data_IF_451734516887
#
_entry.id   IF_451734516887
#
_cell.length_a   1.000
_cell.length_b   1.000
_cell.length_c   1.000
_cell.angle_alpha   90.00
_cell.angle_beta   90.00
_cell.angle_gamma   90.00
#
_symmetry.space_group_name_H-M   'P 1'
#
loop_
_entity.id
_entity.type
_entity.pdbx_description
1 polymer ?
#
# COMPACT_ATOMS: atom_id res chain seq x y z
N UNK A 1 -50.93 28.12 -57.77
CA UNK A 1 -50.76 27.11 -57.20
C UNK A 1 -51.48 26.63 -55.92
N UNK A 2 -52.85 25.53 -56.14
CA UNK A 2 -53.49 24.47 -55.69
C UNK A 2 -53.09 25.43 -53.66
N UNK A 3 -54.71 25.47 -53.04
CA UNK A 3 -55.26 25.32 -52.02
C UNK A 3 -54.36 25.06 -50.60
N UNK A 4 -54.53 25.73 -49.39
CA UNK A 4 -54.63 24.90 -47.99
C UNK A 4 -55.84 24.08 -47.53
N UNK A 5 -55.95 23.07 -47.42
CA UNK A 5 -56.41 22.16 -46.56
C UNK A 5 -56.10 22.01 -45.53
N UNK A 6 -55.94 22.15 -44.55
CA UNK A 6 -57.12 21.54 -43.27
C UNK A 6 -56.63 20.27 -42.23
N UNK A 7 -57.31 20.46 -41.16
CA UNK A 7 -57.29 19.34 -40.55
C UNK A 7 -56.07 19.38 -39.63
N UNK A 8 -55.69 19.28 -37.69
CA UNK A 8 -56.85 19.05 -37.23
C UNK A 8 -57.85 17.61 -36.57
N UNK A 9 -57.33 16.74 -35.74
CA UNK A 9 -57.81 15.29 -35.53
C UNK A 9 -56.81 14.32 -36.16
N UNK A 10 -56.12 13.46 -35.29
CA UNK A 10 -56.43 12.37 -34.70
C UNK A 10 -55.20 11.76 -34.23
N UNK A 11 -54.41 11.07 -32.82
CA UNK A 11 -55.21 10.17 -31.91
C UNK A 11 -54.52 9.92 -30.77
N UNK A 12 -54.89 10.03 -29.45
CA UNK A 12 -55.10 9.78 -28.31
C UNK A 12 -53.71 8.96 -28.11
N UNK A 13 -53.81 8.79 -26.59
CA UNK A 13 -52.79 7.83 -26.07
C UNK A 13 -51.55 8.22 -25.61
N UNK A 14 -51.62 8.67 -24.17
CA UNK A 14 -50.47 8.27 -23.58
C UNK A 14 -50.04 9.16 -21.92
N UNK A 15 -50.42 9.52 -21.17
CA UNK A 15 -50.05 8.98 -19.91
C UNK A 15 -48.37 9.46 -19.59
N UNK A 16 -48.29 9.26 -18.38
CA UNK A 16 -48.52 9.94 -17.09
C UNK A 16 -47.59 10.74 -15.99
N UNK A 17 -48.84 11.42 -15.08
CA UNK A 17 -48.15 12.35 -14.21
C UNK A 17 -47.02 12.49 -13.55
N UNK A 18 -45.87 13.60 -14.12
CA UNK A 18 -44.70 13.40 -12.65
C UNK A 18 -45.45 13.97 -11.39
N UNK A 19 -45.70 13.04 -10.85
CA UNK A 19 -45.93 12.98 -9.34
C UNK A 19 -44.72 13.39 -8.57
N UNK A 20 -43.84 14.06 -7.49
CA UNK A 20 -42.69 14.27 -6.93
C UNK A 20 -42.61 12.63 -5.97
N UNK A 21 -41.71 12.02 -6.25
CA UNK A 21 -41.81 10.42 -5.54
C UNK A 21 -40.23 11.11 -4.17
N UNK A 22 -41.49 11.85 -2.67
CA UNK A 22 -40.79 11.97 -1.78
C UNK A 22 -40.16 10.47 -1.02
N UNK A 23 -39.24 9.75 -1.66
CA UNK A 23 -39.06 8.61 -0.56
C UNK A 23 -38.82 8.78 0.94
N UNK A 24 -40.19 8.37 1.53
CA UNK A 24 -40.34 8.72 2.63
C UNK A 24 -39.06 7.08 3.12
N UNK A 25 -38.25 7.48 3.74
CA UNK A 25 -37.52 6.41 4.95
C UNK A 25 -38.23 6.39 5.71
N UNK A 26 -39.27 5.29 5.59
CA UNK A 26 -40.22 4.49 6.71
C UNK A 26 -38.33 3.40 7.51
N UNK A 27 -37.46 3.51 8.35
CA UNK A 27 -37.02 2.33 8.66
C UNK A 27 -37.73 2.04 10.15
N UNK A 28 -38.44 0.80 9.19
CA UNK A 28 -38.71 -0.21 10.48
C UNK A 28 -37.38 -0.46 11.43
N UNK A 29 -37.41 0.14 12.80
CA UNK A 29 -36.34 -0.17 13.57
C UNK A 29 -36.82 -1.94 14.38
N UNK A 30 -36.07 -2.38 13.64
CA UNK A 30 -35.76 -4.09 13.71
C UNK A 30 -34.60 -3.70 15.14
N UNK A 31 -34.86 -4.17 16.09
CA UNK A 31 -34.04 -3.53 17.65
C UNK A 31 -32.68 -4.77 17.58
N UNK A 32 -32.56 -5.18 16.29
CA UNK A 32 -30.96 -6.04 16.27
C UNK A 32 -30.12 -4.95 15.61
N UNK A 33 -30.29 -3.81 14.69
CA UNK A 33 -29.42 -3.43 13.80
C UNK A 33 -28.43 -2.53 14.39
N UNK A 34 -28.32 -1.85 15.52
CA UNK A 34 -26.99 -1.38 15.84
C UNK A 34 -26.09 -2.13 16.57
N UNK A 35 -26.05 -3.13 16.78
CA UNK A 35 -24.94 -3.73 17.04
C UNK A 35 -23.90 -4.40 15.87
N UNK A 36 -25.03 -5.15 14.49
CA UNK A 36 -24.13 -5.43 13.20
C UNK A 36 -23.88 -4.18 13.03
N UNK A 37 -24.72 -2.75 12.71
CA UNK A 37 -23.85 -1.52 12.32
C UNK A 37 -22.43 -1.27 12.62
N UNK A 38 -22.87 -1.30 13.89
CA UNK A 38 -21.29 -0.92 14.73
C UNK A 38 -20.07 -1.69 14.40
N UNK A 39 -20.04 -3.47 14.44
CA UNK A 39 -19.63 -4.31 14.21
C UNK A 39 -18.68 -3.58 12.24
N UNK A 40 -20.05 -3.83 11.87
CA UNK A 40 -19.56 -3.70 10.48
C UNK A 40 -18.77 -2.29 10.12
N UNK A 41 -18.97 -1.38 10.94
CA UNK A 41 -18.43 -0.38 10.61
C UNK A 41 -16.77 -0.22 11.46
N UNK A 42 -16.63 -1.25 12.03
CA UNK A 42 -15.33 -1.63 13.10
C UNK A 42 -14.35 -2.45 12.36
N UNK A 43 -15.12 -3.49 11.39
CA UNK A 43 -14.25 -4.59 10.67
C UNK A 43 -14.24 -3.39 9.29
N UNK A 44 -14.86 -2.86 8.31
CA UNK A 44 -14.21 -1.66 7.55
C UNK A 44 -13.73 -0.90 7.79
N UNK A 45 -13.83 -0.35 8.82
CA UNK A 45 -12.58 0.52 9.22
C UNK A 45 -10.72 0.14 9.63
N UNK A 46 -11.06 -1.04 10.11
CA UNK A 46 -9.62 -1.85 10.22
C UNK A 46 -9.00 -1.96 8.71
N UNK A 47 -10.09 -2.52 8.28
CA UNK A 47 -9.56 -3.37 6.66
C UNK A 47 -9.15 -1.76 5.39
N UNK A 48 -9.72 -0.68 5.95
CA UNK A 48 -9.55 0.85 5.58
C UNK A 48 -7.51 0.83 5.64
N UNK A 49 -7.72 0.69 7.19
CA UNK A 49 -6.07 1.03 8.22
C UNK A 49 -5.09 -0.29 7.41
N UNK A 50 -5.71 -1.50 7.41
CA UNK A 50 -4.42 -2.04 6.61
C UNK A 50 -3.99 -1.84 4.86
N UNK A 51 -4.76 -0.94 4.46
CA UNK A 51 -4.16 -0.29 3.22
C UNK A 51 -3.22 0.72 3.56
N UNK A 52 -3.61 1.40 4.37
CA UNK A 52 -2.55 2.68 5.46
C UNK A 52 -1.19 1.77 5.45
N UNK A 53 -1.57 1.01 6.83
CA UNK A 53 -0.09 -0.01 7.47
C UNK A 53 0.61 -0.38 6.49
N UNK A 54 0.12 -0.88 5.65
CA UNK A 54 0.75 -1.84 4.00
C UNK A 54 1.45 -0.59 3.13
N UNK A 55 1.13 0.61 2.89
CA UNK A 55 2.19 1.30 2.17
C UNK A 55 3.16 2.00 2.94
N UNK A 56 3.04 1.76 4.53
CA UNK A 56 3.75 2.28 5.14
C UNK A 56 4.75 1.88 5.33
N UNK A 57 4.94 0.63 5.54
CA UNK A 57 5.74 -0.59 5.43
C UNK A 57 6.78 -0.89 4.50
N UNK A 58 5.72 -0.90 3.24
CA UNK A 58 6.18 -1.07 1.79
C UNK A 58 7.13 -0.11 1.64
N UNK A 59 7.12 0.74 1.94
CA UNK A 59 7.58 2.17 1.54
C UNK A 59 9.52 2.12 2.17
N UNK A 60 9.64 1.69 3.45
CA UNK A 60 10.64 1.62 3.66
C UNK A 60 11.32 0.42 3.10
N UNK A 61 10.97 -0.86 2.74
CA UNK A 61 11.36 -2.08 1.82
C UNK A 61 11.56 -1.53 0.20
N UNK A 62 10.98 -0.30 -0.06
CA UNK A 62 11.25 0.27 -1.34
C UNK A 62 12.43 1.47 -1.68
N UNK A 63 12.34 2.06 -0.65
CA UNK A 63 13.58 3.12 -0.14
C UNK A 63 15.00 2.41 0.22
N UNK A 64 14.63 1.09 1.00
CA UNK A 64 16.07 -0.22 1.27
C UNK A 64 16.31 -0.66 -0.04
N UNK A 65 15.40 -0.96 -1.12
CA UNK A 65 16.29 -1.46 -2.06
C UNK A 65 16.99 0.09 -3.01
N UNK A 66 16.35 1.10 -3.58
CA UNK A 66 16.48 2.00 -4.14
C UNK A 66 17.88 2.77 -3.36
N UNK A 67 18.26 2.45 -2.33
CA UNK A 67 19.60 2.94 -1.54
C UNK A 67 20.46 1.94 -1.87
N UNK A 68 20.12 0.68 -2.05
CA UNK A 68 21.22 -0.23 -2.16
C UNK A 68 21.24 -0.43 -3.82
N UNK A 69 20.53 -0.04 -4.88
CA UNK A 69 20.73 -0.28 -6.38
C UNK A 69 22.00 1.11 -6.76
N UNK A 70 21.42 2.28 -6.11
CA UNK A 70 22.34 3.35 -6.36
C UNK A 70 23.42 3.47 -5.93
N UNK A 71 23.63 2.70 -4.70
CA UNK A 71 25.55 2.88 -4.16
C UNK A 71 25.87 2.10 -4.26
N UNK A 72 26.84 2.37 -5.22
CA UNK A 72 28.43 1.51 -5.77
C UNK A 72 28.83 0.69 -4.15
N UNK A 73 28.96 1.17 -3.51
CA UNK A 73 29.25 0.25 -1.73
C UNK A 73 28.56 -1.02 -1.46
N UNK A 74 26.73 -0.54 -1.79
CA UNK A 74 25.96 -1.65 -1.56
C UNK A 74 25.66 -2.54 -2.49
N UNK A 75 25.41 -2.02 -3.61
CA UNK A 75 25.27 -2.38 -5.09
C UNK A 75 26.08 -4.13 -5.38
N UNK A 76 27.48 -4.02 -4.95
CA UNK A 76 28.50 -5.08 -4.53
C UNK A 76 28.81 -5.12 -6.07
N UNK A 77 28.86 -4.59 -7.17
CA UNK A 77 29.46 -4.96 -8.59
C UNK A 77 29.94 -3.56 -8.54
N UNK A 78 30.33 -2.63 -7.66
CA UNK A 78 30.97 -1.50 -8.18
C UNK A 78 29.94 -0.95 -9.58
N UNK A 79 28.88 -1.19 -10.56
CA UNK A 79 28.42 -0.94 -11.15
C UNK A 79 27.10 -0.07 -10.35
N UNK A 80 26.54 1.46 -10.93
CA UNK A 80 25.66 2.35 -10.37
C UNK A 80 24.80 1.76 -11.60
N UNK A 81 23.39 1.19 -11.40
CA UNK A 81 21.75 1.56 -12.23
C UNK A 81 22.10 2.78 -12.73
N UNK A 82 22.19 2.84 -13.81
CA UNK A 82 22.10 3.78 -15.06
C UNK A 82 21.01 4.83 -14.47
N UNK A 83 21.84 5.53 -14.18
CA UNK A 83 20.39 7.19 -13.55
C UNK A 83 19.50 6.98 -14.83
N UNK A 84 17.95 6.36 -14.87
CA UNK A 84 17.42 6.38 -15.35
C UNK A 84 16.64 8.06 -15.16
N UNK A 85 16.24 8.50 -15.42
CA UNK A 85 15.73 10.08 -15.92
C UNK A 85 14.38 9.74 -14.99
N UNK A 86 14.47 9.19 -14.16
CA UNK A 86 12.89 8.66 -13.59
C UNK A 86 13.26 7.46 -12.32
N UNK A 87 14.53 7.53 -11.72
CA UNK A 87 14.86 6.07 -11.07
C UNK A 87 15.03 6.55 -9.58
N UNK A 88 14.79 7.53 -9.02
CA UNK A 88 14.91 8.53 -8.26
C UNK A 88 13.29 8.77 -7.15
N UNK A 89 12.65 7.71 -7.34
CA UNK A 89 11.10 8.34 -7.10
C UNK A 89 10.92 8.56 -5.43
N UNK A 90 11.35 8.08 -4.53
CA UNK A 90 11.71 8.13 -3.04
C UNK A 90 12.62 9.04 -2.59
N UNK A 91 13.58 9.33 -3.53
CA UNK A 91 15.02 10.25 -2.98
C UNK A 91 13.85 11.73 -2.94
N UNK A 92 14.70 12.05 -2.13
CA UNK A 92 14.82 13.65 -1.65
C UNK A 92 15.96 14.75 -1.39
N UNK A 93 15.39 16.58 -1.66
CA UNK A 93 16.46 16.78 -2.12
C UNK A 93 17.54 16.58 -0.77
N UNK A 94 17.23 16.53 0.49
CA UNK A 94 18.16 16.15 1.74
C UNK A 94 18.42 14.87 2.41
N UNK A 95 18.02 14.10 1.74
CA UNK A 95 18.41 12.43 1.90
C UNK A 95 19.28 12.33 1.93
N UNK A 96 20.16 12.33 2.97
CA UNK A 96 21.67 11.03 2.65
C UNK A 96 21.69 10.04 3.13
N UNK A 97 22.39 9.36 2.25
CA UNK A 97 23.37 8.07 2.48
C UNK A 97 24.00 7.56 2.94
N UNK A 98 24.92 7.22 4.27
CA UNK A 98 26.15 6.31 4.86
C UNK A 98 26.01 4.92 5.25
N UNK A 99 27.32 4.05 5.11
CA UNK A 99 27.28 3.05 5.12
C UNK A 99 28.29 2.90 6.28
N UNK A 100 28.70 1.86 6.43
CA UNK A 100 30.11 1.19 7.34
C UNK A 100 29.87 -0.37 7.64
N UNK A 101 30.89 -0.72 7.41
CA UNK A 101 32.31 -0.31 6.63
C UNK A 101 32.24 0.19 5.32
N UNK A 102 33.07 1.26 5.45
CA UNK A 102 33.11 1.74 3.76
C UNK A 102 33.79 1.52 2.59
N UNK A 103 34.61 0.79 2.57
CA UNK A 103 35.11 -0.34 1.84
C UNK A 103 34.33 -1.34 0.71
N UNK A 104 34.14 -1.48 -0.04
CA UNK A 104 33.72 -2.19 -1.40
C UNK A 104 33.62 -3.58 -1.00
N UNK A 105 33.98 -4.55 -0.30
CA UNK A 105 33.89 -5.95 0.45
C UNK A 105 34.22 -6.56 1.61
N UNK A 106 34.04 -5.64 2.32
CA UNK A 106 33.49 -6.30 3.94
C UNK A 106 32.00 -5.59 4.07
N UNK A 107 31.75 -6.99 4.85
CA UNK A 107 30.34 -7.17 4.92
C UNK A 107 30.03 -7.62 6.60
N UNK A 108 29.09 -7.81 7.43
CA UNK A 108 28.12 -7.07 7.26
C UNK A 108 28.05 -5.38 6.84
N UNK A 109 27.20 -4.36 6.40
CA UNK A 109 26.97 -3.46 6.52
C UNK A 109 26.07 -2.68 7.27
N UNK A 110 26.31 -2.00 7.97
CA UNK A 110 24.74 -0.99 8.78
C UNK A 110 24.77 0.21 7.79
N UNK A 111 23.61 0.71 7.05
CA UNK A 111 23.27 1.83 6.17
C UNK A 111 22.68 2.93 6.93
N UNK A 112 22.43 3.75 6.68
CA UNK A 112 21.45 4.63 7.59
C UNK A 112 21.11 5.55 6.45
N UNK A 113 20.11 5.92 6.37
CA UNK A 113 19.42 6.51 5.75
C UNK A 113 18.96 7.89 6.02
N UNK A 114 19.09 8.51 6.29
CA UNK A 114 18.80 10.14 6.95
C UNK A 114 18.03 10.86 6.07
N UNK A 115 16.72 11.28 6.94
CA UNK A 115 15.78 12.38 6.37
C UNK A 115 15.83 13.47 6.70
N UNK A 116 16.69 13.71 7.39
CA UNK A 116 16.60 14.95 8.57
C UNK A 116 15.74 14.95 8.91
N UNK A 117 15.23 16.21 9.35
CA UNK A 117 13.91 17.02 9.87
C UNK A 117 12.15 16.80 8.74
N UNK A 118 12.64 16.52 7.91
CA UNK A 118 11.32 16.21 6.66
C UNK A 118 12.11 16.61 5.27
N UNK A 119 11.58 15.56 4.50
CA UNK A 119 12.27 15.56 3.00
C UNK A 119 11.17 14.52 2.56
N UNK A 120 10.36 15.65 1.60
CA UNK A 120 9.51 15.19 0.43
C UNK A 120 10.01 14.49 -0.53
N UNK A 121 9.65 13.94 -1.31
CA UNK A 121 9.76 13.11 -2.42
C UNK A 121 9.15 13.28 -3.74
N UNK A 122 9.63 13.58 -4.93
CA UNK A 122 9.01 13.59 -5.88
C UNK A 122 6.99 13.43 -6.23
N UNK A 123 7.24 11.76 -5.37
CA UNK A 123 5.60 10.98 -5.20
C UNK A 123 4.83 12.25 -3.97
N UNK A 124 5.67 12.91 -3.46
CA UNK A 124 4.93 13.76 -2.00
C UNK A 124 4.72 13.36 -1.03
N UNK A 125 5.51 12.19 -0.73
CA UNK A 125 5.43 11.34 0.42
C UNK A 125 6.63 11.88 1.15
N UNK A 126 6.33 12.62 2.20
CA UNK A 126 7.30 13.15 3.42
C UNK A 126 7.94 12.29 4.26
N UNK A 127 8.98 12.06 4.50
CA UNK A 127 10.11 11.57 5.43
C UNK A 127 10.50 12.49 6.50
N UNK A 128 10.88 11.83 7.63
CA UNK A 128 11.68 12.66 8.67
C UNK A 128 12.48 11.73 9.51
N UNK A 129 13.29 11.49 10.31
CA UNK A 129 14.31 10.98 10.76
C UNK A 129 15.19 9.61 10.28
N UNK A 130 15.42 8.47 10.74
CA UNK A 130 16.67 7.98 9.95
C UNK A 130 15.90 6.09 9.85
N UNK A 131 16.44 5.33 8.37
CA UNK A 131 15.83 3.94 8.61
C UNK A 131 17.64 3.34 9.06
N UNK A 132 17.67 2.39 9.95
CA UNK A 132 18.96 1.69 9.82
C UNK A 132 18.93 0.26 9.35
N UNK A 133 19.49 0.14 8.63
CA UNK A 133 19.96 -0.94 8.03
C UNK A 133 20.96 -2.38 8.40
N UNK A 134 20.71 -3.09 8.60
CA UNK A 134 21.97 -4.25 8.66
C UNK A 134 22.05 -5.20 7.62
N UNK A 135 23.01 -5.10 6.32
CA UNK A 135 23.07 -6.00 5.41
C UNK A 135 24.07 -6.87 5.86
N UNK A 136 23.91 -8.27 5.45
CA UNK A 136 24.52 -9.11 5.58
C UNK A 136 25.92 -9.25 4.28
N UNK A 137 24.80 -9.27 3.25
CA UNK A 137 25.92 -8.94 2.30
C UNK A 137 25.03 -7.75 0.87
N UNK A 138 25.50 -7.80 -0.38
CA UNK A 138 24.27 -7.13 -0.89
C UNK A 138 22.99 -7.33 -1.43
N UNK A 139 22.32 -6.60 -1.59
CA UNK A 139 20.97 -7.11 -1.27
C UNK A 139 19.94 -8.08 -2.75
N UNK A 140 20.31 -7.69 -3.93
CA UNK A 140 20.26 -8.38 -5.07
C UNK A 140 20.85 -10.01 -5.17
N UNK A 141 21.38 -10.48 -4.15
CA UNK A 141 22.18 -11.91 -4.13
C UNK A 141 21.30 -12.62 -3.08
N UNK A 142 21.20 -13.69 -4.13
CA UNK A 142 19.91 -14.67 -3.32
C UNK A 142 20.77 -15.17 -2.04
N UNK A 143 19.97 -15.45 -0.36
CA UNK A 143 19.77 -15.16 0.89
C UNK A 143 20.86 -14.27 1.08
N UNK A 144 20.52 -12.73 0.89
CA UNK A 144 21.05 -11.70 0.90
C UNK A 144 19.64 -11.33 2.57
N UNK A 145 20.49 -10.47 3.88
CA UNK A 145 19.35 -10.40 4.68
C UNK A 145 19.58 -8.92 4.63
N UNK A 146 18.61 -7.84 4.94
CA UNK A 146 18.62 -6.37 5.55
C UNK A 146 17.54 -6.77 6.43
N UNK A 147 18.02 -6.27 7.66
CA UNK A 147 17.31 -6.23 8.82
C UNK A 147 16.82 -4.36 8.94
N UNK A 148 16.05 -3.88 9.30
CA UNK A 148 15.43 -2.84 8.76
C UNK A 148 14.63 -2.23 10.19
N UNK A 149 15.00 -1.07 10.63
CA UNK A 149 14.81 -0.41 12.11
C UNK A 149 14.60 0.94 11.71
N UNK A 150 13.86 1.33 12.50
CA UNK A 150 13.32 2.88 12.50
C UNK A 150 13.95 3.96 13.91
N UNK A 151 14.61 5.27 13.51
CA UNK A 151 14.89 5.89 14.80
C UNK A 151 14.55 7.30 14.66
N UNK A 152 13.14 7.40 15.21
CA UNK A 152 12.51 8.65 15.04
C UNK A 152 12.08 8.79 13.61
N UNK A 153 11.58 8.23 13.26
CA UNK A 153 11.54 7.54 11.73
C UNK A 153 9.34 7.96 11.53
N UNK A 154 9.72 9.21 10.29
CA UNK A 154 8.25 9.44 10.33
C UNK A 154 7.86 8.89 8.71
N UNK A 155 6.74 8.70 8.62
CA UNK A 155 5.44 8.84 7.49
C UNK A 155 4.64 9.71 7.10
N UNK A 156 4.30 10.90 6.55
CA UNK A 156 3.63 11.77 6.80
C UNK A 156 2.77 11.99 7.90
N UNK A 157 3.64 12.45 9.12
CA UNK A 157 3.76 12.58 10.34
C UNK A 157 3.49 10.86 11.66
N UNK A 158 3.17 9.94 10.46
CA UNK A 158 2.81 8.61 11.05
C UNK A 158 3.95 7.77 11.59
N UNK A 159 4.65 8.20 13.34
CA UNK A 159 5.49 7.73 13.47
C UNK A 159 5.67 6.11 13.27
N UNK A 160 6.59 5.71 12.61
CA UNK A 160 7.27 4.16 12.43
C UNK A 160 8.07 3.62 13.31
N UNK A 161 7.49 2.30 13.98
CA UNK A 161 8.11 1.75 14.46
C UNK A 161 8.29 -0.06 14.89
N UNK A 162 9.06 -0.50 14.81
CA UNK A 162 9.21 -2.39 14.49
C UNK A 162 10.70 -2.25 14.02
N UNK A 163 10.37 -3.82 13.56
CA UNK A 163 11.61 -4.25 12.72
C UNK A 163 11.25 -4.88 11.40
N UNK A 164 11.66 -4.55 10.50
CA UNK A 164 11.55 -5.55 9.20
C UNK A 164 13.02 -6.65 9.04
N UNK A 165 12.77 -7.85 8.28
CA UNK A 165 13.50 -8.69 7.72
C UNK A 165 12.67 -8.75 6.52
N UNK A 166 14.18 -8.22 5.70
CA UNK A 166 13.84 -8.83 4.16
C UNK A 166 15.14 -9.86 3.68
N UNK A 167 14.72 -10.99 3.06
CA UNK A 167 15.82 -11.93 2.60
C UNK A 167 15.21 -12.27 0.86
N UNK A 168 16.35 -12.43 -0.02
CA UNK A 168 16.36 -12.22 -1.53
C UNK A 168 16.54 -13.93 -1.02
N UNK A 169 14.93 -14.37 -2.10
CA UNK A 169 15.10 -15.86 -2.39
C UNK A 169 15.48 -16.15 -3.82
N UNK A 170 16.17 -15.16 -4.19
CA UNK A 170 16.56 -15.32 -5.88
C UNK A 170 15.32 -15.10 -6.85
N UNK A 171 14.22 -15.35 -6.75
CA UNK A 171 13.36 -14.88 -7.69
C UNK A 171 12.18 -13.97 -6.93
N UNK A 172 12.70 -13.66 -5.88
CA UNK A 172 11.54 -12.70 -5.03
C UNK A 172 12.71 -12.29 -3.58
N UNK A 173 11.60 -11.74 -3.00
CA UNK A 173 12.11 -11.33 -1.71
C UNK A 173 10.96 -12.50 -0.25
N UNK A 174 11.72 -12.90 0.62
CA UNK A 174 10.75 -12.72 1.77
C UNK A 174 10.89 -11.69 2.64
N UNK A 175 9.53 -11.16 3.33
CA UNK A 175 9.57 -9.65 3.82
C UNK A 175 8.39 -10.08 5.19
N UNK A 176 9.02 -9.66 6.41
CA UNK A 176 8.49 -9.83 7.67
C UNK A 176 8.85 -8.45 8.47
N UNK A 177 7.39 -8.28 9.19
CA UNK A 177 6.99 -7.45 10.28
C UNK A 177 6.92 -7.91 10.98
N UNK A 178 7.69 -7.65 12.17
CA UNK A 178 7.83 -7.81 13.74
C UNK A 178 7.53 -6.72 14.81
N UNK A 179 6.85 -6.88 15.73
CA UNK A 179 6.47 -5.67 16.47
C UNK A 179 6.35 -4.41 15.91
N UNK A 180 5.67 -4.40 14.75
CA UNK A 180 5.39 -2.98 13.70
C UNK A 180 4.34 -2.20 14.74
N UNK A 181 4.81 -1.07 14.83
CA UNK A 181 4.07 -0.25 15.58
C UNK A 181 3.76 1.36 14.43
N UNK A 182 2.55 2.01 14.01
CA UNK A 182 1.95 3.06 13.40
C UNK A 182 1.76 4.11 14.90
N UNK A 183 2.34 5.31 15.29
CA UNK A 183 1.84 6.12 16.03
C UNK A 183 1.44 7.40 14.79
N UNK A 184 -0.12 7.17 15.08
CA UNK A 184 -0.55 8.23 14.38
C UNK A 184 -1.01 10.09 15.11
N UNK A 185 -1.11 11.15 14.23
CA UNK A 185 -1.18 12.20 15.40
C UNK A 185 -2.29 12.15 16.12
N UNK A 186 -2.64 12.73 17.34
CA UNK A 186 -3.82 12.40 18.47
C UNK A 186 -2.91 10.86 19.49
N UNK A 187 -1.93 10.28 19.09
CA UNK A 187 -1.62 8.77 20.11
C UNK A 187 -2.44 7.94 19.24
N UNK A 188 -3.50 8.13 18.41
CA UNK A 188 -3.45 6.67 18.29
C UNK A 188 -2.76 5.78 17.51
N UNK A 189 -2.67 4.26 18.19
CA UNK A 189 -1.53 3.39 17.27
C UNK A 189 -2.34 2.01 17.09
N UNK A 190 -2.02 1.75 15.94
CA UNK A 190 -1.86 0.65 15.45
C UNK A 190 -0.57 -0.28 15.21
N UNK A 191 -0.54 -1.64 16.20
CA UNK A 191 0.40 -2.48 15.81
C UNK A 191 0.30 -3.12 14.64
N UNK A 192 1.19 -4.06 14.12
CA UNK A 192 1.21 -4.75 12.58
C UNK A 192 2.73 -5.96 12.77
N UNK A 193 1.95 -7.16 12.39
CA UNK A 193 2.67 -7.71 12.34
C UNK A 193 2.96 -8.91 11.47
N UNK A 194 3.39 -9.36 9.92
CA UNK A 194 2.86 -10.42 9.29
C UNK A 194 4.42 -10.71 8.40
N UNK A 195 3.68 -11.68 7.74
CA UNK A 195 5.22 -11.96 6.83
C UNK A 195 4.48 -12.33 5.20
N UNK A 196 5.21 -11.65 4.06
CA UNK A 196 5.07 -11.83 2.96
C UNK A 196 6.06 -12.41 2.33
N UNK A 197 5.49 -12.82 0.73
CA UNK A 197 6.63 -13.33 -0.21
C UNK A 197 6.34 -12.30 -1.17
N UNK A 198 7.54 -11.49 -1.82
CA UNK A 198 7.27 -10.55 -2.86
C UNK A 198 8.13 -11.26 -3.97
N UNK A 199 7.07 -11.49 -5.27
CA UNK A 199 7.63 -12.31 -6.53
C UNK A 199 7.77 -11.29 -7.51
N UNK A 200 9.19 -11.30 -8.08
CA UNK A 200 9.17 -10.10 -9.65
C UNK A 200 8.32 -10.84 -10.11
N UNK A 201 7.62 -10.23 -11.04
CA UNK A 201 6.70 -10.98 -12.45
C UNK A 201 7.89 -10.48 -13.86
N UNK A 202 7.01 -9.14 -13.56
CA UNK A 202 8.03 -8.06 -15.37
C UNK A 202 9.32 -7.87 -14.85
N UNK A 203 10.17 -7.06 -15.20
CA UNK A 203 11.07 -6.86 -15.38
C UNK A 203 12.46 -7.41 -14.89
N UNK A 204 12.38 -8.17 -14.79
CA UNK A 204 13.54 -9.38 -15.07
C UNK A 204 14.77 -9.06 -15.66
N UNK A 205 14.42 -8.96 -16.82
CA UNK A 205 15.23 -8.37 -18.10
C UNK A 205 16.51 -7.03 -18.17
N UNK A 206 15.95 -6.60 -17.48
CA UNK A 206 16.01 -5.20 -16.85
C UNK A 206 16.61 -4.39 -15.45
N UNK A 207 17.31 -5.32 -14.95
CA UNK A 207 17.38 -5.38 -13.35
C UNK A 207 18.14 -3.98 -13.04
N UNK A 208 18.57 -3.05 -13.81
CA UNK A 208 18.60 -2.09 -12.92
C UNK A 208 17.64 -0.16 -13.48
N UNK A 209 16.53 -1.32 -13.78
CA UNK A 209 15.50 -0.24 -13.96
C UNK A 209 14.38 -0.31 -13.32
N UNK A 210 14.20 -0.48 -12.31
CA UNK A 210 13.59 -0.65 -11.26
C UNK A 210 12.00 -0.18 -11.46
N UNK A 211 12.12 1.18 -12.59
CA UNK A 211 10.38 1.57 -12.84
C UNK A 211 9.86 0.56 -13.12
N UNK A 212 10.23 -0.27 -14.42
CA UNK A 212 9.27 -1.07 -14.98
C UNK A 212 8.83 -2.56 -14.49
N UNK A 213 9.58 -2.85 -13.07
CA UNK A 213 9.24 -3.88 -12.10
C UNK A 213 7.87 -4.05 -12.27
N UNK A 214 7.26 -5.67 -12.28
CA UNK A 214 6.06 -5.19 -11.26
C UNK A 214 6.05 -6.70 -10.37
N UNK A 215 5.36 -7.14 -9.21
CA UNK A 215 5.66 -7.43 -7.91
C UNK A 215 4.44 -8.12 -7.85
N UNK A 216 4.60 -9.74 -7.23
CA UNK A 216 3.44 -10.29 -7.18
C UNK A 216 3.82 -10.30 -5.27
N UNK A 217 2.31 -9.72 -4.19
CA UNK A 217 2.87 -10.30 -3.11
C UNK A 217 1.52 -10.72 -2.60
N UNK A 218 1.71 -11.60 -1.69
CA UNK A 218 1.27 -12.90 -0.56
C UNK A 218 1.76 -12.81 0.54
N UNK A 219 0.67 -13.12 1.56
CA UNK A 219 1.43 -13.21 2.61
C UNK A 219 0.24 -13.21 3.88
N UNK A 220 0.24 -13.00 5.08
CA UNK A 220 -0.55 -12.89 5.98
C UNK A 220 -0.11 -11.87 7.18
N UNK A 221 -0.76 -11.38 7.78
CA UNK A 221 -0.74 -10.49 8.77
C UNK A 221 -1.77 -10.21 10.07
N UNK A 222 -1.01 -9.92 11.11
CA UNK A 222 -1.91 -9.48 12.31
C UNK A 222 -1.91 -8.24 12.44
N UNK A 223 -3.29 -7.19 12.23
CA UNK A 223 -2.96 -6.09 12.36
C UNK A 223 -4.33 -5.40 13.66
N UNK A 224 -3.86 -4.47 15.02
CA UNK A 224 -4.35 -4.22 16.05
C UNK A 224 -4.52 -3.48 16.43
N UNK A 225 -5.66 -2.52 16.69
CA UNK A 225 -6.08 -1.21 17.29
C UNK A 225 -6.48 -1.59 18.83
N UNK A 226 -6.25 -0.83 19.93
CA UNK A 226 -7.00 -0.51 21.08
C UNK A 226 -8.30 -1.27 20.81
N UNK A 227 -9.19 -1.15 20.13
CA UNK A 227 -10.61 -1.94 20.43
C UNK A 227 -10.25 -3.20 19.56
N UNK A 228 -9.55 -3.54 18.09
CA UNK A 228 -9.69 -4.65 17.67
C UNK A 228 -8.18 -5.49 17.10
N UNK A 229 -8.54 -7.02 17.21
CA UNK A 229 -7.49 -7.42 16.35
C UNK A 229 -7.75 -8.10 15.34
N UNK A 230 -7.49 -7.83 14.00
CA UNK A 230 -8.12 -8.19 12.49
C UNK A 230 -6.56 -9.07 12.10
N UNK A 231 -7.23 -10.35 11.25
CA UNK A 231 -6.18 -11.08 10.54
C UNK A 231 -6.13 -10.33 9.20
N UNK A 232 -5.41 -10.83 8.86
CA UNK A 232 -5.03 -10.26 7.34
C UNK A 232 -4.63 -11.44 6.42
N UNK A 233 -5.05 -11.35 5.32
CA UNK A 233 -4.83 -12.65 4.22
C UNK A 233 -4.99 -12.30 2.74
N UNK A 234 -3.89 -12.83 2.05
CA UNK A 234 -3.69 -12.76 0.71
C UNK A 234 -4.57 -13.83 -0.06
N UNK A 235 -5.65 -13.23 -0.60
CA UNK A 235 -6.22 -14.61 -1.12
C UNK A 235 -6.67 -14.54 -2.75
N UNK A 236 -6.29 -13.50 -3.27
CA UNK A 236 -5.52 -13.28 -4.59
C UNK A 236 -4.59 -12.33 -4.63
N UNK A 237 -3.50 -12.97 -5.14
CA UNK A 237 -1.78 -12.05 -5.10
C UNK A 237 -2.14 -11.18 -5.53
N UNK A 238 -1.43 -9.87 -4.80
CA UNK A 238 -1.20 -8.65 -5.22
C UNK A 238 -0.61 -8.22 -5.64
N UNK A 239 -0.92 -6.98 -6.91
CA UNK A 239 0.61 -6.54 -7.95
C UNK A 239 0.26 -5.33 -8.23
N UNK A 240 1.64 -5.05 -7.80
CA UNK A 240 2.28 -3.26 -7.30
C UNK A 240 3.35 -3.30 -8.63
N UNK A 241 2.64 -2.17 -9.36
CA UNK A 241 3.85 -1.94 -10.69
C UNK A 241 4.47 -0.48 -9.38
N UNK A 242 5.89 -0.63 -9.77
CA UNK A 242 6.90 0.29 -8.67
C UNK A 242 6.65 1.51 -10.08
N UNK A 243 6.35 1.57 -10.96
CA UNK A 243 6.19 2.90 -11.52
C UNK A 243 4.45 3.60 -11.04
N UNK A 244 3.73 2.83 -10.44
CA UNK A 244 2.27 3.54 -9.70
C UNK A 244 2.47 3.71 -8.31
N UNK A 245 2.01 4.45 -7.33
CA UNK A 245 1.86 4.47 -5.98
C UNK A 245 1.35 3.51 -5.34
N UNK A 246 0.08 3.40 -6.00
CA UNK A 246 -0.81 2.05 -5.16
C UNK A 246 -0.84 0.77 -5.80
N UNK A 247 -1.41 -0.39 -5.13
CA UNK A 247 -1.47 -1.88 -5.43
C UNK A 247 -2.41 -1.65 -5.93
N UNK A 248 -2.69 -2.21 -7.46
CA UNK A 248 -3.66 -2.14 -8.55
C UNK A 248 -4.89 -2.96 -9.03
N UNK A 249 -4.35 -4.30 -8.38
CA UNK A 249 -4.73 -5.77 -8.45
C UNK A 249 -4.56 -6.33 -7.23
N UNK A 250 -5.54 -7.45 -6.90
CA UNK A 250 -5.22 -8.61 -6.17
C UNK A 250 -6.43 -8.18 -5.07
N UNK A 251 -6.52 -9.54 -3.72
CA UNK A 251 -7.23 -9.34 -3.20
C UNK A 251 -7.06 -9.75 -1.73
N UNK A 252 -7.57 -9.02 -0.91
CA UNK A 252 -6.93 -9.15 0.44
C UNK A 252 -8.30 -9.19 1.27
N UNK A 253 -8.53 -10.20 2.22
CA UNK A 253 -9.27 -10.55 3.24
C UNK A 253 -9.05 -10.05 4.90
N UNK A 254 -9.64 -9.41 5.89
CA UNK A 254 -9.78 -9.12 6.69
C UNK A 254 -10.58 -9.46 8.13
N UNK A 255 -10.04 -10.25 8.59
CA UNK A 255 -11.00 -11.07 9.68
C UNK A 255 -11.24 -10.66 10.80
N UNK A 256 -12.12 -9.71 11.11
CA UNK A 256 -12.44 -9.55 12.75
C UNK A 256 -14.06 -10.25 13.35
N UNK A 257 -13.37 -10.74 14.57
CA UNK A 257 -14.22 -11.80 15.36
C UNK A 257 -15.15 -12.78 14.34
N UNK A 258 -14.18 -13.39 13.39
CA UNK A 258 -15.21 -14.44 12.46
C UNK A 258 -15.68 -13.62 11.34
N UNK A 259 -15.60 -12.31 11.23
CA UNK A 259 -16.49 -11.39 10.43
C UNK A 259 -15.43 -10.64 9.03
N UNK A 260 -15.57 -10.97 7.79
CA UNK A 260 -14.14 -11.14 6.94
C UNK A 260 -15.05 -9.89 6.16
N UNK A 261 -13.89 -8.75 5.74
CA UNK A 261 -14.14 -7.86 5.22
C UNK A 261 -12.97 -8.45 3.57
N UNK A 262 -13.64 -7.98 2.52
CA UNK A 262 -12.89 -8.07 1.33
C UNK A 262 -12.36 -6.65 0.50
N UNK A 263 -11.00 -6.41 0.56
CA UNK A 263 -10.22 -5.53 0.15
C UNK A 263 -10.26 -5.71 -1.39
N UNK A 264 -10.79 -5.73 -2.23
CA UNK A 264 -10.08 -5.71 -3.94
C UNK A 264 -9.33 -4.26 -4.61
N UNK A 265 -8.43 -4.22 -4.71
CA UNK A 265 -7.72 -3.28 -5.94
C UNK A 265 -8.07 -3.17 -7.41
N UNK A 266 -8.57 -3.77 -7.77
CA UNK A 266 -9.32 -4.20 -8.84
C UNK A 266 -8.46 -4.73 -9.69
N UNK A 267 -8.29 -4.21 -10.94
CA UNK A 267 -7.91 -5.10 -12.68
C UNK A 267 -6.74 -4.89 -13.00
N UNK A 268 -5.61 -4.23 -12.53
CA UNK A 268 -4.54 -3.96 -12.53
C UNK A 268 -4.05 -1.62 -13.34
N UNK A 269 -5.41 -1.43 -12.86
CA UNK A 269 -5.31 0.06 -13.40
C UNK A 269 -4.66 0.97 -12.11
N UNK A 270 -3.60 1.83 -12.52
CA UNK A 270 -3.20 2.69 -11.81
C UNK A 270 -4.16 3.65 -11.28
N UNK A 271 -5.13 3.63 -10.62
CA UNK A 271 -5.37 4.86 -10.05
C UNK A 271 -5.21 4.45 -7.87
N UNK A 272 -5.73 5.11 -7.53
CA UNK A 272 -5.85 5.22 -5.98
C UNK A 272 -7.12 4.62 -5.28
N UNK A 273 -7.93 3.66 -5.98
CA UNK A 273 -9.48 3.17 -5.79
C UNK A 273 -9.25 1.69 -5.69
N UNK A 274 -9.90 1.08 -4.53
CA UNK A 274 -9.96 0.28 -3.83
C UNK A 274 -11.70 -0.19 -3.64
N UNK A 275 -12.27 -1.50 -3.38
CA UNK A 275 -13.39 -1.88 -3.27
C UNK A 275 -13.55 -2.56 -2.33
N UNK A 276 -13.76 -2.04 -1.04
CA UNK A 276 -14.23 -2.69 0.23
C UNK A 276 -15.62 -3.43 0.56
N UNK A 277 -15.57 -4.95 0.76
CA UNK A 277 -16.77 -5.57 0.83
C UNK A 277 -16.99 -6.26 1.95
N UNK A 278 -18.42 -6.11 2.81
CA UNK A 278 -18.25 -7.04 3.71
C UNK A 278 -19.98 -7.57 3.14
N UNK A 279 -20.33 -8.66 3.43
CA UNK A 279 -21.55 -8.68 3.29
C UNK A 279 -22.29 -8.60 2.08
N UNK A 280 -23.01 -7.50 2.33
CA UNK A 280 -23.63 -7.07 1.50
C UNK A 280 -23.63 -5.74 1.03
N UNK A 281 -22.75 -4.90 2.28
CA UNK A 281 -22.46 -3.34 2.06
C UNK A 281 -21.11 -3.69 0.90
N UNK A 282 -21.01 -2.76 0.60
CA UNK A 282 -19.66 -2.75 -0.32
C UNK A 282 -19.60 -0.77 -0.24
N UNK A 283 -17.64 -0.65 -0.40
CA UNK A 283 -17.43 0.79 -0.38
C UNK A 283 -16.59 0.98 -1.42
N UNK A 284 -16.60 2.23 -2.56
CA UNK A 284 -15.46 2.54 -2.62
C UNK A 284 -14.55 3.58 -1.72
N UNK A 285 -13.19 2.82 -1.50
CA UNK A 285 -12.40 3.71 -1.02
C UNK A 285 -11.29 4.20 -1.65
N UNK A 286 -10.77 5.48 -1.27
CA UNK A 286 -9.40 5.62 -1.62
C UNK A 286 -8.05 5.32 -0.71
N UNK A 287 -7.22 4.76 -1.73
CA UNK A 287 -5.79 4.08 -1.42
C UNK A 287 -5.11 5.49 -0.98
N UNK A 288 -4.72 5.17 0.48
CA UNK A 288 -3.87 6.35 0.40
C UNK A 288 -1.97 5.91 0.20
N UNK A 289 -1.38 6.94 0.40
CA UNK A 289 -0.36 7.19 0.08
C UNK A 289 0.95 7.46 1.17
#
# INVERSE_FOLDING_TARGET
MKHYFNANKVLTLTAVAIGTITVFFACKKDDKEGGDEQRDLQVMSIAQKEAEVNVIYEDAFEVTLEASSQDNGLSGTGRKAPVSEGAQARYCETMLIGYDPTDLVTWPKTVTIDFGEGCTDAAGRTRKGLIQVVLNKPVFQQGAKATITFVDYYVNDIKVEGTQVLENLSTGYSYMVSGGKLTYPGNYVVEYSGTRTVMLKEGAETPFVLMDDVYELSGNATLKDSAITAQVATTEKLQRRLDCAHIGKGVLTITVNGHTAKLDYGNGDCDNKAMLTLNDKTKKITLPR
#
